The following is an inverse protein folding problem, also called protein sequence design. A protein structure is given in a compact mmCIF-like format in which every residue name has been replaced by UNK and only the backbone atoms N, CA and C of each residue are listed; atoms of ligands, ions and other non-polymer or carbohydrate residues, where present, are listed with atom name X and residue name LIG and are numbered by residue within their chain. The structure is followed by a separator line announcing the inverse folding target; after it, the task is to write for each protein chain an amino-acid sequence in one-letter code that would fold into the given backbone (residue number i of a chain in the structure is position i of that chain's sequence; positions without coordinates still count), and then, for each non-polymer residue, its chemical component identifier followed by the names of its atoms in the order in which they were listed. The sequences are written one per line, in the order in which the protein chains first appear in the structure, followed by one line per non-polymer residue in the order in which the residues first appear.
data_IF_925526707371
#
_entry.id   IF_925526707371
#
_cell.length_a   1.000
_cell.length_b   1.000
_cell.length_c   1.000
_cell.angle_alpha   90.00
_cell.angle_beta   90.00
_cell.angle_gamma   90.00
#
_symmetry.space_group_name_H-M   'P 1'
#
loop_
_entity.id
_entity.type
_entity.pdbx_description
1 polymer ?
#
# COMPACT_ATOMS: atom_id res chain seq x y z
N UNK A 1 8.91 0.65 9.25
CA UNK A 1 9.69 0.93 10.10
C UNK A 1 10.88 0.97 9.92
N UNK A 2 11.59 2.02 9.64
CA UNK A 2 13.41 2.23 8.54
C UNK A 2 14.05 1.62 9.32
N UNK A 3 13.63 0.10 9.64
CA UNK A 3 15.07 -0.66 9.76
C UNK A 3 16.23 -0.56 8.52
N UNK A 4 17.59 -0.66 9.02
CA UNK A 4 18.41 -0.67 8.20
C UNK A 4 18.30 0.67 6.68
N UNK A 5 17.70 1.16 6.85
CA UNK A 5 17.54 2.46 5.89
C UNK A 5 16.55 2.09 4.72
N UNK A 6 15.60 1.50 4.82
CA UNK A 6 15.08 0.99 3.78
C UNK A 6 13.88 2.35 2.90
N UNK A 7 14.15 3.41 3.43
CA UNK A 7 13.39 4.86 2.71
C UNK A 7 14.28 4.95 2.01
N UNK A 8 15.75 5.28 1.98
CA UNK A 8 16.43 5.49 1.64
C UNK A 8 16.73 4.44 0.33
N UNK A 9 16.96 3.09 0.36
CA UNK A 9 17.17 2.13 -0.85
C UNK A 9 15.59 2.56 -1.76
N UNK A 10 14.25 2.85 -1.33
CA UNK A 10 13.25 3.01 -2.32
C UNK A 10 13.74 4.15 -2.87
N UNK A 11 13.80 5.59 -2.04
CA UNK A 11 14.65 6.78 -2.65
C UNK A 11 15.53 6.65 -3.84
N UNK A 12 16.42 5.77 -3.40
CA UNK A 12 17.56 5.75 -4.90
C UNK A 12 16.77 4.62 -5.59
N UNK A 13 16.22 4.15 -5.46
CA UNK A 13 15.90 3.36 -6.92
C UNK A 13 14.43 4.27 -7.37
N UNK A 14 13.83 5.13 -7.04
CA UNK A 14 12.96 6.34 -7.88
C UNK A 14 13.79 6.84 -8.61
N UNK A 15 15.31 6.94 -7.85
CA UNK A 15 15.89 8.39 -8.17
C UNK A 15 16.52 7.32 -9.77
N UNK A 16 17.03 6.60 -9.20
CA UNK A 16 17.49 5.91 -10.65
C UNK A 16 16.69 5.31 -11.76
N UNK A 17 15.31 4.92 -11.84
CA UNK A 17 14.13 5.09 -12.32
C UNK A 17 13.49 6.75 -13.28
N UNK A 18 14.27 8.01 -12.63
CA UNK A 18 14.20 8.96 -13.43
C UNK A 18 13.01 9.23 -13.97
N UNK A 19 12.59 9.45 -14.92
CA UNK A 19 11.31 9.26 -15.84
C UNK A 19 10.46 8.23 -15.95
N UNK A 20 10.87 7.23 -15.31
CA UNK A 20 10.05 5.71 -15.37
C UNK A 20 9.77 5.44 -14.05
N UNK A 21 10.03 5.95 -12.83
CA UNK A 21 9.68 5.83 -12.18
C UNK A 21 8.14 5.66 -11.34
N UNK A 22 8.31 4.99 -10.39
CA UNK A 22 6.38 4.61 -10.16
C UNK A 22 5.88 5.04 -8.92
N UNK A 23 6.64 6.60 -9.00
CA UNK A 23 5.98 7.27 -7.79
C UNK A 23 5.73 7.63 -6.51
N UNK A 24 6.77 6.10 -6.21
CA UNK A 24 6.48 6.37 -4.80
C UNK A 24 6.50 7.17 -3.56
N UNK A 25 5.89 6.70 -2.72
CA UNK A 25 5.73 7.45 -1.05
C UNK A 25 7.34 7.58 -0.48
N UNK A 26 8.31 6.61 -1.05
CA UNK A 26 9.46 6.53 -0.30
C UNK A 26 9.41 6.23 1.32
N UNK A 27 8.77 5.57 1.43
CA UNK A 27 8.40 5.28 2.86
C UNK A 27 9.05 3.47 2.63
N UNK A 28 9.55 2.82 2.09
CA UNK A 28 10.17 1.61 2.33
C UNK A 28 9.63 0.49 2.07
N UNK A 29 8.21 0.35 1.34
CA UNK A 29 7.94 -0.66 1.44
C UNK A 29 7.79 -1.63 0.88
N UNK A 30 8.45 -1.11 -0.80
CA UNK A 30 9.29 -1.90 -1.78
C UNK A 30 10.61 -2.81 -1.25
N UNK A 31 10.79 -1.97 -0.93
CA UNK A 31 12.76 -2.71 0.02
C UNK A 31 11.89 -4.02 0.93
N UNK A 32 11.25 -3.30 1.81
CA UNK A 32 10.85 -4.11 2.78
C UNK A 32 10.10 -5.58 2.49
N UNK A 33 9.24 -5.32 1.81
CA UNK A 33 8.81 -6.94 0.88
C UNK A 33 9.18 -7.87 -0.12
N UNK A 34 10.55 -7.33 -0.91
CA UNK A 34 11.62 -7.78 -1.37
C UNK A 34 12.26 -8.98 -0.40
N UNK A 35 12.87 -7.89 0.51
CA UNK A 35 13.68 -8.29 1.88
C UNK A 35 12.59 -9.44 2.21
N UNK A 36 11.86 -9.30 2.75
CA UNK A 36 10.74 -10.28 3.75
C UNK A 36 10.54 -11.79 2.94
N UNK A 37 10.39 -11.66 1.52
CA UNK A 37 10.47 -12.46 0.64
C UNK A 37 11.63 -13.08 0.17
N UNK A 38 12.72 -12.70 0.21
CA UNK A 38 14.22 -12.78 0.02
C UNK A 38 14.44 -13.40 1.51
N UNK A 39 13.83 -13.73 2.82
CA UNK A 39 14.15 -14.06 3.73
C UNK A 39 14.89 -13.86 4.55
N UNK A 40 15.52 -11.99 4.40
CA UNK A 40 16.68 -11.55 4.68
C UNK A 40 15.84 -10.72 5.84
N UNK A 41 14.95 -10.65 5.92
CA UNK A 41 14.20 -9.54 6.87
C UNK A 41 14.36 -10.18 8.33
N UNK A 42 14.39 -8.62 9.24
CA UNK A 42 14.27 -8.83 10.54
C UNK A 42 13.14 -8.96 11.23
N UNK A 43 12.87 -9.65 12.11
CA UNK A 43 11.48 -10.16 12.88
C UNK A 43 11.93 -8.80 14.07
N UNK A 44 10.52 -8.30 14.60
CA UNK A 44 10.89 -7.96 16.68
C UNK A 44 11.47 -8.82 17.04
N UNK A 45 11.09 -10.21 16.89
CA UNK A 45 11.84 -11.52 18.06
C UNK A 45 13.43 -11.19 17.88
N UNK A 46 13.63 -10.65 17.02
CA UNK A 46 15.44 -11.07 16.43
C UNK A 46 16.05 -9.87 17.66
N UNK A 47 15.16 -8.59 17.55
CA UNK A 47 15.20 -7.84 18.93
C UNK A 47 15.93 -8.65 20.13
N UNK A 48 15.74 -9.82 20.38
CA UNK A 48 15.93 -10.31 22.11
C UNK A 48 16.86 -11.00 21.75
N UNK A 49 17.45 -11.58 20.56
CA UNK A 49 19.02 -12.27 20.37
C UNK A 49 19.68 -11.41 19.75
N UNK A 50 20.55 -10.55 20.72
CA UNK A 50 21.70 -9.53 20.20
C UNK A 50 22.72 -10.28 19.13
N UNK A 51 23.24 -11.38 19.42
CA UNK A 51 24.54 -12.30 18.50
C UNK A 51 23.68 -12.57 17.42
N UNK A 52 22.36 -13.09 17.22
CA UNK A 52 21.48 -13.99 15.98
C UNK A 52 21.09 -12.24 15.09
N UNK A 53 21.09 -11.17 15.80
CA UNK A 53 20.48 -9.87 15.20
C UNK A 53 21.89 -9.27 14.52
N UNK A 54 23.03 -9.36 15.34
CA UNK A 54 24.53 -9.18 14.41
C UNK A 54 24.71 -9.94 13.46
N UNK A 55 24.77 -11.37 13.62
CA UNK A 55 24.62 -11.73 12.29
C UNK A 55 24.23 -11.80 10.75
N UNK A 56 23.00 -11.15 10.80
CA UNK A 56 21.34 -11.39 10.51
C UNK A 56 22.16 -9.64 9.84
N UNK A 57 22.55 -8.47 10.50
CA UNK A 57 22.47 -7.27 10.15
C UNK A 57 23.87 -7.26 9.36
N UNK A 58 25.13 -8.28 9.33
CA UNK A 58 26.49 -8.25 8.54
C UNK A 58 26.05 -8.91 7.38
N UNK A 59 25.10 -9.96 7.45
CA UNK A 59 24.55 -10.48 6.71
C UNK A 59 23.79 -9.63 5.35
N UNK A 60 22.89 -8.93 5.47
CA UNK A 60 22.18 -7.92 5.33
C UNK A 60 23.04 -6.79 4.74
N UNK A 61 23.74 -6.19 5.44
CA UNK A 61 24.46 -4.94 4.87
C UNK A 61 25.74 -5.59 3.79
N UNK A 62 26.08 -6.89 4.04
CA UNK A 62 26.89 -7.29 2.64
C UNK A 62 26.03 -7.24 1.21
N UNK A 63 24.90 -8.01 1.26
CA UNK A 63 23.77 -7.98 0.07
C UNK A 63 23.41 -6.20 -0.50
N UNK A 64 23.32 -5.37 0.52
CA UNK A 64 22.83 -3.95 0.00
C UNK A 64 23.64 -3.11 -0.52
N UNK A 65 24.98 -3.40 0.61
CA UNK A 65 25.97 -2.48 0.31
C UNK A 65 26.53 -3.28 -1.27
N UNK A 66 26.49 -4.04 -1.80
CA UNK A 66 26.84 -4.42 -3.44
C UNK A 66 25.63 -3.54 -4.14
N UNK A 67 24.69 -3.34 -4.07
CA UNK A 67 23.54 -2.36 -4.40
C UNK A 67 23.86 -1.01 -4.07
N UNK A 68 24.14 -0.44 -2.83
CA UNK A 68 25.15 0.53 -2.87
C UNK A 68 25.91 1.46 -3.31
N UNK A 69 27.20 0.13 -3.05
CA UNK A 69 28.00 0.82 -3.89
C UNK A 69 28.26 1.05 -5.47
N UNK A 70 27.76 -0.16 -6.15
CA UNK A 70 28.03 -0.44 -8.05
C UNK A 70 26.66 -0.24 -8.63
N UNK A 71 25.60 -0.16 -8.07
CA UNK A 71 24.21 0.59 -8.44
C UNK A 71 23.71 1.93 -7.92
N UNK A 72 23.66 2.37 -7.17
CA UNK A 72 23.41 3.42 -6.21
C UNK A 72 23.96 4.76 -6.17
N UNK A 73 25.67 4.12 -6.54
CA UNK A 73 26.89 5.16 -5.50
C UNK A 73 26.63 5.61 -4.86
N UNK A 74 26.15 4.66 -3.65
CA UNK A 74 25.60 5.99 -2.28
C UNK A 74 26.65 4.98 -1.08
N UNK A 75 26.40 5.83 -0.37
CA UNK A 75 27.24 5.53 1.29
C UNK A 75 27.12 3.96 1.79
N UNK A 76 27.98 3.78 2.32
CA UNK A 76 27.50 1.87 2.63
C UNK A 76 27.23 1.74 3.76
N UNK A 77 26.09 1.20 4.29
CA UNK A 77 25.61 0.68 5.45
C UNK A 77 26.86 0.08 6.44
N UNK A 78 26.56 0.30 8.18
CA UNK A 78 27.27 0.19 8.63
C UNK A 78 26.87 -0.88 9.64
N UNK A 79 26.87 -2.52 9.70
CA UNK A 79 26.15 -3.09 10.52
C UNK A 79 26.49 -2.77 12.34
N UNK A 80 27.31 -2.15 13.00
CA UNK A 80 27.32 -1.68 13.85
C UNK A 80 26.06 -0.61 14.67
N UNK A 81 26.15 0.08 13.80
CA UNK A 81 25.33 1.59 14.02
C UNK A 81 23.97 0.89 13.33
N UNK A 82 23.88 0.57 12.61
CA UNK A 82 22.22 -0.36 12.65
C UNK A 82 22.04 -0.88 13.68
N UNK A 83 22.45 -1.78 14.43
CA UNK A 83 22.62 -2.90 15.60
C UNK A 83 21.77 -1.31 16.77
N UNK A 84 23.10 -0.67 16.75
CA UNK A 84 22.50 -0.03 17.94
C UNK A 84 21.16 1.51 17.99
N UNK A 85 21.29 1.31 16.39
CA UNK A 85 19.80 2.41 16.68
C UNK A 85 18.54 1.21 16.88
N UNK A 86 18.70 0.01 16.35
CA UNK A 86 17.69 -1.50 16.77
C UNK A 86 17.70 -1.35 18.31
N UNK A 87 18.75 -1.47 18.86
CA UNK A 87 18.49 -1.41 20.74
C UNK A 87 18.18 -0.72 21.37
N UNK A 88 18.10 0.99 20.43
CA UNK A 88 17.40 1.75 21.04
C UNK A 88 15.78 1.49 21.07
N UNK A 89 14.96 0.97 19.81
CA UNK A 89 13.79 0.84 19.44
C UNK A 89 13.48 -0.35 20.26
N UNK A 90 14.33 -1.23 20.53
CA UNK A 90 14.29 -2.52 21.48
C UNK A 90 13.46 -1.67 22.88
N UNK A 91 14.14 -0.85 23.32
CA UNK A 91 13.76 -0.28 24.52
C UNK A 91 12.40 0.40 24.60
N UNK A 92 12.20 1.01 23.48
CA UNK A 92 11.02 1.65 23.42
C UNK A 92 9.15 0.62 22.84
N UNK A 93 9.91 -0.24 22.46
CA UNK A 93 8.89 -1.11 22.16
C UNK A 93 8.80 -2.42 23.02
N UNK A 94 9.44 -2.44 23.70
CA UNK A 94 9.33 -3.42 25.08
C UNK A 94 8.14 -3.62 25.98
N UNK A 95 7.56 -2.64 26.04
CA UNK A 95 6.05 -2.81 26.84
C UNK A 95 4.91 -3.47 25.99
N UNK A 96 5.05 -3.21 24.78
CA UNK A 96 4.01 -3.62 23.59
C UNK A 96 4.25 -4.77 22.86
N UNK A 97 5.36 -5.45 23.08
CA UNK A 97 5.86 -6.43 22.35
C UNK A 97 5.30 -8.09 23.40
N UNK A 98 5.06 -8.77 22.51
CA UNK A 98 4.29 -9.68 23.06
C UNK A 98 3.58 -11.28 22.31
N UNK A 99 3.33 -12.15 22.28
CA UNK A 99 2.62 -12.85 21.58
C UNK A 99 1.63 -12.58 21.00
N UNK A 100 1.47 -11.83 19.90
CA UNK A 100 0.36 -11.31 19.36
C UNK A 100 -0.49 -12.60 18.63
N UNK A 101 -0.28 -13.31 17.94
CA UNK A 101 -1.24 -14.45 17.69
C UNK A 101 -1.91 -15.08 18.72
N UNK A 102 -1.33 -15.62 19.95
CA UNK A 102 -2.22 -16.06 21.14
C UNK A 102 -3.25 -15.22 21.71
N UNK A 103 -3.05 -13.96 21.41
CA UNK A 103 -3.73 -12.99 21.80
C UNK A 103 -5.31 -12.37 21.26
N UNK A 104 -4.41 -12.81 20.27
CA UNK A 104 -5.57 -12.81 18.73
C UNK A 104 -6.83 -13.62 19.25
N UNK A 105 -6.60 -15.08 18.74
CA UNK A 105 -6.69 -16.10 19.22
C UNK A 105 -7.58 -16.13 20.69
N UNK A 106 -7.44 -15.97 21.66
CA UNK A 106 -7.74 -15.55 22.80
C UNK A 106 -9.17 -14.65 22.98
N UNK A 107 -9.05 -13.74 22.16
CA UNK A 107 -10.30 -12.71 21.85
C UNK A 107 -11.25 -13.18 21.09
N UNK A 108 -10.98 -13.66 20.17
CA UNK A 108 -11.72 -14.43 19.16
C UNK A 108 -12.76 -15.67 19.48
N UNK A 109 -11.97 -16.31 20.71
CA UNK A 109 -12.48 -17.59 21.94
C UNK A 109 -13.46 -16.48 22.74
N UNK A 110 -12.97 -15.64 23.47
CA UNK A 110 -14.17 -14.72 23.91
C UNK A 110 -15.17 -14.05 23.12
N UNK A 111 -15.22 -14.43 22.25
CA UNK A 111 -16.60 -13.84 21.80
C UNK A 111 -16.34 -12.19 21.09
N UNK A 112 -15.02 -11.61 21.70
CA UNK A 112 -14.77 -10.52 21.11
C UNK A 112 -14.57 -9.72 19.53
N UNK A 113 -15.02 -8.92 18.92
CA UNK A 113 -14.93 -7.85 17.95
C UNK A 113 -14.19 -7.77 17.61
N UNK A 114 -12.88 -7.95 16.93
CA UNK A 114 -11.93 -7.87 16.14
C UNK A 114 -11.93 -7.07 14.35
N UNK A 115 -11.86 -5.39 14.46
CA UNK A 115 -11.57 -4.96 13.35
C UNK A 115 -10.31 -4.99 12.73
N UNK A 116 -9.92 -5.41 11.21
CA UNK A 116 -8.98 -5.48 10.99
C UNK A 116 -9.28 -4.75 9.72
N UNK A 117 -8.47 -3.44 9.85
CA UNK A 117 -8.37 -2.15 9.15
C UNK A 117 -7.24 -2.38 7.86
N UNK A 118 -7.79 -2.64 6.62
CA UNK A 118 -7.11 -2.69 5.35
C UNK A 118 -6.81 -1.08 4.56
N UNK A 119 -5.79 -0.78 4.01
CA UNK A 119 -5.26 0.30 3.20
C UNK A 119 -5.17 0.20 1.84
N UNK A 120 -4.96 1.42 1.11
CA UNK A 120 -4.23 1.34 -0.30
C UNK A 120 -5.54 1.21 -1.43
N UNK A 121 -6.42 0.21 -1.54
CA UNK A 121 -7.21 0.06 -2.18
C UNK A 121 -6.80 -1.25 -3.34
N UNK A 122 -7.88 -2.05 -3.48
CA UNK A 122 -7.57 -2.89 -4.84
C UNK A 122 -7.19 -2.68 -5.59
N UNK A 123 -6.72 -1.97 -6.66
CA UNK A 123 -6.41 -1.60 -8.04
C UNK A 123 -4.62 -2.05 -7.40
N UNK A 124 -4.39 -1.38 -6.39
CA UNK A 124 -3.05 -1.42 -5.72
C UNK A 124 -2.21 -2.85 -5.44
N UNK A 125 -3.37 -3.86 -5.16
CA UNK A 125 -2.62 -5.00 -5.03
C UNK A 125 -1.91 -5.58 -5.98
N UNK A 126 -0.54 -6.16 -5.40
CA UNK A 126 0.72 -6.96 -6.29
C UNK A 126 0.18 -7.59 -7.11
N UNK A 127 -1.29 -8.55 -7.00
CA UNK A 127 -1.65 -9.55 -7.53
C UNK A 127 -2.44 -9.35 -8.52
N UNK A 128 -3.50 -8.42 -7.88
CA UNK A 128 -5.03 -8.69 -8.62
C UNK A 128 -4.99 -7.23 -8.79
N UNK A 129 -3.91 -5.91 -9.09
CA UNK A 129 -3.80 -4.26 -9.28
C UNK A 129 -3.39 -4.30 -10.15
N UNK A 130 -3.52 -3.20 -11.09
CA UNK A 130 -2.80 -2.70 -12.10
C UNK A 130 -1.25 -2.84 -12.13
N UNK A 131 -0.67 -3.83 -11.90
CA UNK A 131 0.58 -3.94 -12.03
C UNK A 131 1.21 -3.85 -13.20
N UNK A 132 2.82 -3.11 -13.43
CA UNK A 132 3.38 -3.36 -12.27
C UNK A 132 3.15 -2.18 -10.86
N UNK A 133 1.94 -1.04 -11.40
CA UNK A 133 1.86 0.00 -10.62
C UNK A 133 1.27 -0.09 -9.44
N UNK A 134 1.15 -0.97 -8.83
CA UNK A 134 0.80 -1.60 -7.57
C UNK A 134 1.66 -0.88 -6.38
N UNK A 135 1.39 -1.57 -5.06
CA UNK A 135 1.70 -1.32 -3.79
C UNK A 135 2.68 -2.92 -3.61
N UNK A 136 3.26 -3.26 -3.47
CA UNK A 136 4.57 -4.09 -2.49
C UNK A 136 3.64 -5.07 -1.30
N UNK A 137 2.71 -4.48 -0.72
CA UNK A 137 1.61 -4.81 0.65
C UNK A 137 0.54 -5.67 -0.56
N UNK A 138 -0.16 -6.67 -0.01
CA UNK A 138 -1.59 -6.89 -0.36
C UNK A 138 -2.63 -6.09 0.45
N UNK A 139 -3.68 -5.27 -0.29
CA UNK A 139 -4.31 -4.70 0.04
C UNK A 139 -6.04 -5.42 0.16
N UNK A 140 -6.27 -6.10 0.06
CA UNK A 140 -7.43 -7.76 -0.08
C UNK A 140 -7.54 -7.79 1.14
N UNK A 141 -8.94 -7.72 1.83
CA UNK A 141 -9.17 -8.20 3.06
C UNK A 141 -8.46 -9.81 3.15
N UNK A 142 -8.46 -11.01 2.22
CA UNK A 142 -7.95 -11.90 2.70
C UNK A 142 -6.61 -11.84 3.33
N UNK A 143 -5.80 -10.87 2.90
CA UNK A 143 -4.60 -10.97 3.70
C UNK A 143 -4.50 -10.19 4.81
N UNK A 144 -5.41 -9.27 5.49
CA UNK A 144 -6.02 -8.92 6.72
C UNK A 144 -6.04 -10.28 7.59
N UNK A 145 -6.60 -11.59 7.42
CA UNK A 145 -6.73 -12.86 7.88
C UNK A 145 -5.23 -13.24 8.29
N UNK A 146 -4.15 -13.32 7.06
CA UNK A 146 -2.61 -13.41 6.90
C UNK A 146 -2.04 -12.59 8.08
N UNK A 147 -2.61 -11.22 8.17
CA UNK A 147 -1.11 -10.09 8.80
C UNK A 147 -1.76 -10.44 10.14
N UNK A 148 -3.01 -10.12 10.28
CA UNK A 148 -3.27 -10.15 11.84
C UNK A 148 -3.48 -11.54 12.39
N UNK A 149 -3.19 -12.84 11.70
CA UNK A 149 -3.12 -14.22 12.37
C UNK A 149 -4.17 -14.65 12.89
N UNK A 150 -5.55 -14.19 12.06
CA UNK A 150 -7.12 -14.50 12.11
C UNK A 150 -7.59 -15.48 11.31
N UNK A 151 -8.38 -16.74 11.52
CA UNK A 151 -8.85 -17.79 10.81
C UNK A 151 -9.54 -17.26 9.59
N UNK A 152 -9.20 -17.75 8.24
CA UNK A 152 -10.14 -17.06 7.10
C UNK A 152 -12.11 -17.09 7.41
N UNK A 153 -12.33 -18.20 7.91
CA UNK A 153 -13.66 -18.65 8.54
C UNK A 153 -13.79 -17.55 9.75
N UNK A 154 -13.01 -16.64 10.31
CA UNK A 154 -13.44 -15.67 11.26
C UNK A 154 -14.06 -13.78 10.64
N UNK A 155 -13.32 -13.90 9.13
CA UNK A 155 -14.00 -13.10 8.71
C UNK A 155 -15.29 -13.23 8.16
N UNK A 156 -16.24 -12.77 8.45
CA UNK A 156 -17.72 -12.79 8.02
C UNK A 156 -18.05 -11.39 7.68
N UNK A 157 -17.62 -10.72 7.96
CA UNK A 157 -18.22 -9.15 7.24
C UNK A 157 -16.94 -8.21 6.72
N UNK A 158 -16.71 -7.81 4.83
CA UNK A 158 -15.95 -7.08 4.57
C UNK A 158 -16.72 -5.82 3.99
N UNK A 159 -16.36 -4.60 4.57
CA UNK A 159 -16.66 -3.24 4.34
C UNK A 159 -15.99 -2.47 3.42
N UNK A 160 -16.26 -2.93 2.29
CA UNK A 160 -15.22 -2.00 0.93
C UNK A 160 -15.97 -0.35 0.68
N UNK A 161 -14.51 0.35 1.39
CA UNK A 161 -15.07 1.83 1.33
C UNK A 161 -14.36 2.45 0.46
N UNK A 162 -15.12 3.14 -0.59
CA UNK A 162 -15.02 4.00 -1.63
C UNK A 162 -15.16 5.14 -1.79
N UNK A 163 -14.77 6.02 -2.59
CA UNK A 163 -15.33 7.41 -2.97
C UNK A 163 -16.19 7.73 -3.91
N UNK A 164 -17.24 8.71 -3.96
CA UNK A 164 -18.25 8.62 -4.94
C UNK A 164 -17.43 9.30 -6.08
N UNK A 165 -16.15 9.90 -6.29
CA UNK A 165 -15.17 10.21 -7.31
C UNK A 165 -14.35 9.17 -7.23
N UNK A 166 -12.87 9.45 -8.00
CA UNK A 166 -11.81 8.26 -7.97
C UNK A 166 -10.84 9.15 -8.32
N UNK A 167 -9.42 8.62 -6.97
CA UNK A 167 -8.57 9.18 -6.57
C UNK A 167 -7.60 8.33 -6.75
N UNK A 168 -6.53 8.37 -7.42
CA UNK A 168 -5.37 7.69 -7.42
C UNK A 168 -3.72 8.59 -6.99
N UNK A 169 -2.51 7.54 -6.44
CA UNK A 169 -1.35 7.97 -6.52
C UNK A 169 -0.91 7.48 -7.61
N UNK A 170 0.54 8.25 -7.70
CA UNK A 170 1.53 7.67 -8.44
C UNK A 170 1.10 7.27 -10.70
N UNK A 171 1.50 6.19 -10.95
CA UNK A 171 1.59 5.86 -12.35
C UNK A 171 0.73 4.82 -12.30
N UNK A 172 0.05 4.18 -13.52
CA UNK A 172 -0.68 3.52 -14.18
C UNK A 172 -2.12 3.89 -14.98
N UNK A 173 -2.87 2.84 -15.00
CA UNK A 173 -4.28 2.90 -15.41
C UNK A 173 -5.12 4.07 -14.98
N UNK A 174 -6.26 4.66 -15.60
CA UNK A 174 -6.85 5.54 -14.93
C UNK A 174 -8.03 6.14 -15.80
N UNK A 175 -8.78 4.94 -16.39
CA UNK A 175 -9.57 5.68 -17.49
C UNK A 175 -10.49 6.46 -17.03
N UNK A 176 -11.24 6.55 -16.03
CA UNK A 176 -11.94 7.51 -16.01
C UNK A 176 -11.46 9.31 -15.37
N UNK A 177 -10.06 9.72 -15.35
CA UNK A 177 -9.19 10.72 -15.13
C UNK A 177 -9.50 11.84 -15.98
N UNK A 178 -9.43 12.79 -15.17
CA UNK A 178 -10.00 14.38 -15.16
C UNK A 178 -8.61 15.02 -15.28
N UNK A 179 -8.49 16.36 -16.32
CA UNK A 179 -7.66 17.37 -16.32
C UNK A 179 -7.93 18.27 -16.92
N UNK A 180 -7.10 19.17 -16.22
CA UNK A 180 -7.53 20.23 -16.41
C UNK A 180 -8.12 21.10 -15.20
N UNK A 181 -8.87 22.46 -15.26
CA UNK A 181 -10.00 23.24 -14.74
C UNK A 181 -10.74 22.47 -13.64
N UNK A 182 -11.23 21.20 -14.47
CA UNK A 182 -12.22 20.34 -13.99
C UNK A 182 -11.71 19.54 -12.70
N UNK A 183 -10.20 18.71 -13.57
CA UNK A 183 -9.78 18.15 -12.66
C UNK A 183 -9.57 18.82 -10.91
N UNK A 184 -8.54 20.01 -11.16
CA UNK A 184 -8.23 21.09 -10.46
C UNK A 184 -9.58 21.79 -8.96
N UNK A 185 -10.79 21.54 -9.08
CA UNK A 185 -11.48 21.78 -8.68
C UNK A 185 -12.43 20.61 -7.87
N UNK A 186 -12.36 19.83 -8.70
CA UNK A 186 -12.70 17.75 -7.96
C UNK A 186 -11.53 17.85 -6.76
N UNK A 187 -10.10 18.41 -7.16
CA UNK A 187 -9.19 18.12 -6.28
C UNK A 187 -8.84 18.85 -5.07
N UNK A 188 -9.52 20.34 -5.09
CA UNK A 188 -9.41 21.45 -4.67
C UNK A 188 -10.70 20.99 -3.20
N UNK A 189 -11.93 20.64 -3.64
CA UNK A 189 -13.17 20.17 -2.99
C UNK A 189 -12.99 18.37 -2.64
N UNK A 190 -12.40 17.75 -2.80
CA UNK A 190 -12.01 16.11 -2.26
C UNK A 190 -11.25 15.95 -1.22
N UNK A 191 -12.44 15.32 -0.55
CA UNK A 191 -11.63 15.14 1.27
C UNK A 191 -11.81 16.34 1.90
N UNK A 192 -11.49 16.05 3.44
CA UNK A 192 -11.77 17.54 4.27
C UNK A 192 -10.10 18.47 4.04
N UNK A 193 -9.02 18.10 3.23
CA UNK A 193 -7.77 18.78 2.79
C UNK A 193 -7.69 18.56 1.31
N UNK A 194 -8.56 18.64 0.73
CA UNK A 194 -8.24 18.28 -0.81
C UNK A 194 -7.73 16.76 -1.18
N UNK A 195 -7.75 17.00 -2.78
CA UNK A 195 -6.59 15.56 -3.34
C UNK A 195 -5.56 15.61 -3.08
N UNK A 196 -4.56 15.46 -1.81
CA UNK A 196 -3.02 15.93 -1.93
C UNK A 196 -2.54 14.68 -0.83
N UNK A 197 -1.37 14.32 -1.44
CA UNK A 197 -0.36 13.45 -0.50
C UNK A 197 -0.37 13.97 0.86
N UNK A 198 -0.49 13.06 2.14
CA UNK A 198 -0.80 13.75 3.51
C UNK A 198 0.74 13.91 3.96
N UNK A 199 1.73 13.09 3.08
CA UNK A 199 3.21 13.14 3.46
C UNK A 199 4.12 14.03 2.66
N UNK A 200 3.48 14.13 1.16
CA UNK A 200 4.56 14.22 0.10
C UNK A 200 3.62 15.87 -0.48
N UNK A 201 2.40 15.91 0.17
CA UNK A 201 1.95 17.36 -0.63
C UNK A 201 1.77 17.56 -2.08
N UNK A 202 2.04 16.27 -2.87
CA UNK A 202 1.50 16.25 -4.01
C UNK A 202 0.05 16.39 -4.45
N UNK A 203 -0.55 16.86 -5.67
CA UNK A 203 -1.81 16.14 -6.19
C UNK A 203 -2.25 14.78 -6.31
N UNK A 204 -3.25 14.50 -6.14
CA UNK A 204 -3.79 13.40 -6.82
C UNK A 204 -4.01 13.44 -8.03
N UNK A 205 -4.09 12.56 -8.84
CA UNK A 205 -4.86 12.28 -10.09
C UNK A 205 -6.29 12.07 -9.49
N UNK A 206 -7.08 12.53 -10.30
CA UNK A 206 -8.45 12.49 -9.94
C UNK A 206 -9.92 12.03 -10.96
N UNK A 207 -10.54 11.70 -10.92
CA UNK A 207 -11.66 11.63 -12.09
C UNK A 207 -12.87 11.10 -11.54
N UNK A 208 -14.12 10.51 -12.68
CA UNK A 208 -15.27 10.24 -12.26
C UNK A 208 -15.39 9.24 -11.44
N UNK A 209 -16.15 8.52 -10.81
CA UNK A 209 -16.85 6.83 -10.21
C UNK A 209 -16.76 6.78 -11.21
N UNK A 210 -15.77 5.45 -11.01
CA UNK A 210 -15.73 3.98 -11.83
C UNK A 210 -16.60 3.12 -11.59
N UNK A 211 -17.15 2.52 -11.88
CA UNK A 211 -18.19 1.57 -11.77
C UNK A 211 -17.65 0.05 -11.83
N UNK A 212 -16.50 0.26 -12.94
CA UNK A 212 -16.24 -1.11 -13.76
C UNK A 212 -15.19 -1.52 -12.51
N UNK A 213 -14.31 -0.20 -12.46
CA UNK A 213 -12.87 -0.91 -11.17
C UNK A 213 -13.64 -0.96 -9.51
N UNK A 214 -14.92 -0.32 -9.81
CA UNK A 214 -15.41 -0.40 -8.06
C UNK A 214 -15.99 -2.40 -8.27
N UNK A 215 -16.81 -2.18 -9.08
CA UNK A 215 -17.13 -3.67 -9.27
C UNK A 215 -16.29 -4.63 -8.55
N UNK A 216 -15.24 -4.38 -9.72
CA UNK A 216 -14.09 -5.54 -9.83
C UNK A 216 -13.45 -5.21 -8.76
N UNK A 217 -12.94 -4.16 -7.43
CA UNK A 217 -12.36 -3.91 -6.66
C UNK A 217 -13.83 -5.03 -5.40
N UNK A 218 -14.60 -4.52 -5.23
CA UNK A 218 -15.84 -5.14 -4.57
C UNK A 218 -15.49 -6.87 -4.43
N UNK A 219 -15.50 -7.47 -5.65
CA UNK A 219 -15.63 -8.51 -6.12
C UNK A 219 -14.28 -9.15 -5.66
N UNK A 220 -12.99 -8.93 -5.91
CA UNK A 220 -11.48 -9.54 -5.39
C UNK A 220 -11.39 -9.44 -3.73
N UNK A 221 -12.41 -7.92 -3.38
CA UNK A 221 -12.30 -7.78 -1.96
C UNK A 221 -12.88 -9.17 -1.52
N UNK A 222 -14.54 -9.38 -1.86
CA UNK A 222 -15.31 -10.01 -1.46
C UNK A 222 -16.01 -9.52 -0.26
N UNK A 223 -16.53 -7.88 -0.73
CA UNK A 223 -17.28 -7.29 -0.42
C UNK A 223 -18.71 -7.59 0.44
N UNK A 224 -19.24 -7.77 1.37
CA UNK A 224 -20.42 -8.28 2.02
C UNK A 224 -21.77 -6.83 2.17
N UNK A 225 -20.29 -5.62 2.22
CA UNK A 225 -20.87 -4.32 2.22
C UNK A 225 -20.17 -2.89 1.29
N UNK A 226 -20.48 -2.20 1.21
CA UNK A 226 -20.04 -1.20 0.59
C UNK A 226 -20.39 0.32 1.25
N UNK A 227 -19.22 0.98 1.89
CA UNK A 227 -19.52 2.26 2.79
C UNK A 227 -19.17 3.50 1.19
N UNK A 228 -20.09 4.16 0.81
CA UNK A 228 -20.03 5.32 -0.39
C UNK A 228 -19.23 6.63 0.34
N UNK A 229 -18.68 7.03 0.19
CA UNK A 229 -18.09 8.08 1.05
C UNK A 229 -18.18 9.28 -0.09
N UNK A 230 -17.73 10.46 0.61
CA UNK A 230 -17.28 12.04 0.15
C UNK A 230 -18.19 12.21 -1.11
N UNK A 231 -19.71 12.17 -0.82
CA UNK A 231 -20.42 12.33 -1.77
C UNK A 231 -20.70 13.60 -1.82
N UNK A 232 -20.17 14.51 -0.96
CA UNK A 232 -20.58 15.99 -0.53
C UNK A 232 -19.56 16.81 -0.66
N UNK A 233 -17.94 15.99 -1.36
CA UNK A 233 -17.70 16.53 -2.35
C UNK A 233 -18.38 17.15 -3.51
N UNK A 234 -19.01 16.41 -4.15
CA UNK A 234 -19.89 16.64 -5.34
C UNK A 234 -20.88 17.66 -5.30
N UNK A 235 -21.16 18.11 -4.19
CA UNK A 235 -22.63 19.03 -4.32
C UNK A 235 -22.12 20.32 -5.24
N UNK A 236 -21.44 20.63 -6.13
CA UNK A 236 -21.34 21.91 -6.85
C UNK A 236 -21.71 21.63 -8.39
N UNK A 237 -21.31 19.96 -8.09
CA UNK A 237 -22.09 19.80 -9.88
C UNK A 237 -23.70 19.38 -9.86
N UNK A 238 -24.45 19.61 -10.76
CA UNK A 238 -25.98 20.17 -11.04
C UNK A 238 -26.08 18.41 -11.79
N UNK A 239 -24.67 17.34 -12.49
CA UNK A 239 -24.81 16.18 -12.81
C UNK A 239 -23.60 15.66 -12.48
N UNK A 240 -24.14 14.27 -11.77
CA UNK A 240 -22.58 13.23 -11.51
C UNK A 240 -22.27 12.63 -12.23
N UNK A 241 -21.08 12.46 -13.34
CA UNK A 241 -21.10 11.30 -14.62
C UNK A 241 -20.26 10.53 -13.56
N UNK A 242 -20.87 9.58 -14.38
CA UNK A 242 -20.21 7.69 -13.92
C UNK A 242 -19.73 6.87 -14.41
N UNK A 243 -18.63 6.52 -14.71
CA UNK A 243 -17.87 5.58 -15.94
C UNK A 243 -18.70 4.34 -15.60
N UNK A 244 -19.40 3.78 -16.75
CA UNK A 244 -20.47 2.57 -16.78
C UNK A 244 -19.73 2.04 -17.63
N UNK A 245 -19.12 1.58 -18.43
CA UNK A 245 -17.74 0.97 -18.96
C UNK A 245 -16.91 1.50 -19.81
N UNK A 246 -15.95 0.31 -20.52
CA UNK A 246 -14.53 0.54 -20.93
C UNK A 246 -15.03 0.45 -22.74
N UNK A 247 -14.27 0.99 -23.17
CA UNK A 247 -14.24 1.15 -24.86
C UNK A 247 -12.64 0.33 -25.38
N UNK A 248 -12.46 -0.98 -25.50
CA UNK A 248 -11.39 -1.54 -26.14
C UNK A 248 -11.44 -1.94 -27.28
N UNK A 249 -10.70 -1.69 -28.51
CA UNK A 249 -10.90 -1.92 -29.73
C UNK A 249 -12.66 -1.53 -30.10
N UNK A 250 -13.17 -0.30 -29.95
CA UNK A 250 -14.22 -0.12 -30.48
C UNK A 250 -15.26 -1.58 -30.06
N UNK A 251 -15.07 -2.22 -28.62
CA UNK A 251 -16.13 -2.62 -28.09
C UNK A 251 -16.24 -2.34 -26.38
N UNK A 252 -17.30 -1.93 -26.08
CA UNK A 252 -17.87 -1.71 -24.72
C UNK A 252 -17.77 -3.24 -23.63
N UNK A 253 -17.34 -2.94 -22.79
CA UNK A 253 -17.37 -3.93 -21.75
C UNK A 253 -17.27 -3.10 -20.44
N UNK A 254 -18.16 -4.17 -19.52
CA UNK A 254 -18.71 -3.85 -18.11
C UNK A 254 -17.54 -4.56 -17.27
N UNK A 255 -16.57 -5.44 -17.56
CA UNK A 255 -15.65 -6.19 -16.79
C UNK A 255 -14.39 -5.29 -16.83
N UNK A 256 -13.77 -5.76 -15.58
CA UNK A 256 -12.71 -4.84 -15.98
C UNK A 256 -11.43 -5.69 -16.35
N UNK A 257 -10.84 -5.33 -17.41
CA UNK A 257 -9.90 -5.94 -18.52
C UNK A 257 -8.57 -6.12 -17.78
N UNK A 258 -7.99 -7.08 -18.32
CA UNK A 258 -6.52 -7.85 -17.75
C UNK A 258 -5.72 -6.23 -17.75
N UNK A 259 -4.82 -6.04 -17.07
CA UNK A 259 -3.67 -4.68 -16.78
C UNK A 259 -3.33 -4.23 -17.99
N UNK A 260 -2.87 -5.15 -18.98
CA UNK A 260 -1.97 -4.94 -20.39
C UNK A 260 -3.06 -4.63 -21.64
N UNK A 261 -4.51 -4.54 -21.11
CA UNK A 261 -5.00 -4.13 -22.02
C UNK A 261 -5.52 -2.22 -21.77
N UNK A 262 -5.01 -1.77 -21.00
CA UNK A 262 -5.68 -0.31 -19.80
C UNK A 262 -4.21 0.36 -20.46
N UNK A 263 -3.04 0.07 -21.18
CA UNK A 263 -2.47 1.35 -21.72
C UNK A 263 -2.45 1.84 -23.35
#
# INVERSE_FOLDING_TARGET
SDVYKRQLLDSYEEERLAGAAFGSTKSGIAPFYSDKYAKIGIQVADLYNEERLMGQLEHICTLKNVLLEHLYHKPLLEPKALFDELMGYRAALEPYVGDAVSFVHRALKEGRQVLLEGQLGSMKDPNLGICPMTTSSHTLAGFGTVGGAVPPTALTDIITVTKAYSSAVGAGAFVSELFGAEADELRRRGGDAGEFGATTGRPRRVGWFDAVATKYGCMVQGATQVALTAIDCLGYLDEIKVCTGYEIDGKVTTDFPVPALLD
#
